data_IF_880104566369
#
_entry.id   IF_880104566369
#
_cell.length_a   1.000
_cell.length_b   1.000
_cell.length_c   1.000
_cell.angle_alpha   90.00
_cell.angle_beta   90.00
_cell.angle_gamma   90.00
#
_symmetry.space_group_name_H-M   'P 1'
#
loop_
_entity.id
_entity.type
_entity.pdbx_description
1 polymer ?
2 non-polymer ?
3 non-polymer ?
4 non-polymer ?
5 non-polymer ?
6 water ?
#
# COMPACT_ATOMS: atom_id res chain seq x y z
N UNK A 3 22.52 -12.72 17.07
CA UNK A 3 23.26 -13.30 15.96
C UNK A 3 23.52 -12.24 14.88
N UNK A 4 24.07 -12.68 13.74
CA UNK A 4 24.48 -11.82 12.63
C UNK A 4 24.28 -12.63 11.35
N UNK A 5 23.01 -12.85 11.00
CA UNK A 5 22.62 -13.86 10.02
C UNK A 5 23.05 -13.48 8.60
N UNK A 6 23.07 -14.50 7.73
CA UNK A 6 23.50 -14.40 6.34
C UNK A 6 22.36 -14.82 5.42
N UNK A 7 22.10 -14.05 4.37
CA UNK A 7 21.17 -14.41 3.31
C UNK A 7 21.93 -14.57 2.00
N UNK A 8 21.55 -15.57 1.21
CA UNK A 8 22.23 -15.87 -0.04
C UNK A 8 21.33 -15.63 -1.24
N UNK A 9 21.93 -15.24 -2.34
CA UNK A 9 21.29 -15.33 -3.66
C UNK A 9 21.84 -16.57 -4.35
N UNK A 10 20.95 -17.42 -4.88
CA UNK A 10 21.39 -18.66 -5.50
C UNK A 10 21.50 -18.56 -7.02
N UNK A 11 21.09 -17.44 -7.62
CA UNK A 11 21.35 -17.19 -9.03
C UNK A 11 22.75 -16.60 -9.22
N UNK A 12 23.19 -15.76 -8.26
CA UNK A 12 24.40 -14.95 -8.39
C UNK A 12 25.49 -15.27 -7.38
N UNK A 13 25.26 -16.19 -6.44
CA UNK A 13 26.19 -16.53 -5.37
C UNK A 13 26.64 -15.31 -4.55
N UNK A 14 25.81 -14.25 -4.56
CA UNK A 14 26.07 -13.09 -3.72
C UNK A 14 25.54 -13.36 -2.32
N UNK A 15 26.28 -12.94 -1.30
CA UNK A 15 25.87 -13.09 0.08
C UNK A 15 25.87 -11.73 0.77
N UNK A 16 24.85 -11.49 1.59
CA UNK A 16 24.78 -10.31 2.42
C UNK A 16 24.67 -10.72 3.89
N UNK A 17 25.09 -9.81 4.77
CA UNK A 17 24.99 -10.00 6.21
C UNK A 17 23.98 -9.03 6.80
N UNK A 18 23.10 -9.53 7.65
CA UNK A 18 22.00 -8.77 8.22
C UNK A 18 22.23 -8.66 9.71
N UNK A 19 22.57 -7.44 10.17
CA UNK A 19 22.53 -7.08 11.58
C UNK A 19 21.38 -6.14 11.91
N UNK A 20 20.69 -5.63 10.89
CA UNK A 20 19.56 -4.74 11.12
C UNK A 20 18.47 -5.43 11.93
N UNK A 21 18.29 -6.75 11.74
CA UNK A 21 17.24 -7.46 12.47
C UNK A 21 17.43 -7.38 13.98
N UNK A 22 18.63 -7.04 14.44
CA UNK A 22 18.86 -6.97 15.88
C UNK A 22 18.07 -5.83 16.50
N UNK A 23 18.06 -4.67 15.83
CA UNK A 23 17.25 -3.56 16.29
C UNK A 23 15.76 -3.86 16.24
N UNK A 24 15.36 -4.98 15.64
CA UNK A 24 13.94 -5.29 15.51
C UNK A 24 13.27 -5.45 16.87
N UNK A 25 11.95 -5.24 16.86
CA UNK A 25 11.19 -5.08 18.08
C UNK A 25 9.94 -5.96 18.07
N UNK A 26 9.05 -5.70 17.10
CA UNK A 26 7.79 -6.40 16.99
C UNK A 26 8.00 -7.89 16.70
N UNK A 27 6.94 -8.66 16.93
CA UNK A 27 6.93 -10.08 16.66
C UNK A 27 6.29 -10.36 15.30
N UNK A 28 6.47 -11.60 14.83
CA UNK A 28 6.16 -11.97 13.45
C UNK A 28 5.03 -12.98 13.28
N UNK A 29 4.68 -13.73 14.32
CA UNK A 29 3.73 -14.81 14.21
C UNK A 29 4.38 -16.18 14.15
N UNK A 30 5.66 -16.24 13.79
CA UNK A 30 6.39 -17.49 13.75
C UNK A 30 6.98 -17.80 15.11
N UNK A 31 6.96 -19.08 15.48
CA UNK A 31 7.64 -19.59 16.67
C UNK A 31 8.86 -20.41 16.22
N UNK A 32 9.53 -21.02 17.18
CA UNK A 32 10.63 -21.93 16.84
C UNK A 32 10.13 -23.19 16.14
N UNK A 33 8.90 -23.60 16.41
CA UNK A 33 8.37 -24.87 15.92
C UNK A 33 7.34 -24.70 14.82
N UNK A 34 6.95 -23.48 14.49
CA UNK A 34 6.04 -23.22 13.39
C UNK A 34 6.47 -21.95 12.68
N UNK A 35 6.25 -21.94 11.38
CA UNK A 35 6.50 -20.76 10.56
C UNK A 35 5.19 -20.39 9.89
N UNK A 36 4.90 -19.09 9.88
CA UNK A 36 3.61 -18.60 9.44
C UNK A 36 3.73 -17.52 8.38
N UNK A 37 4.83 -17.52 7.62
CA UNK A 37 5.10 -16.58 6.56
C UNK A 37 4.15 -16.61 5.38
N UNK A 38 3.02 -17.30 5.49
CA UNK A 38 2.07 -17.35 4.39
C UNK A 38 0.65 -17.10 4.87
N UNK A 39 0.46 -16.89 6.17
CA UNK A 39 -0.78 -16.33 6.71
C UNK A 39 -0.90 -14.88 6.25
N UNK A 40 -2.06 -14.52 5.69
CA UNK A 40 -2.23 -13.23 5.05
C UNK A 40 -2.21 -12.09 6.07
N UNK A 41 -3.18 -12.07 6.98
CA UNK A 41 -3.28 -11.06 8.03
C UNK A 41 -3.06 -11.75 9.37
N UNK A 42 -1.86 -11.71 9.94
CA UNK A 42 -1.65 -12.30 11.25
C UNK A 42 -1.97 -11.29 12.35
N UNK A 43 -2.35 -11.82 13.52
CA UNK A 43 -2.67 -10.97 14.67
C UNK A 43 -1.58 -9.96 14.99
N UNK A 44 -0.35 -10.23 14.56
CA UNK A 44 0.74 -9.25 14.66
C UNK A 44 0.48 -8.05 13.76
N UNK A 45 0.40 -8.27 12.45
CA UNK A 45 0.31 -7.22 11.44
C UNK A 45 -0.91 -6.32 11.59
N UNK A 46 -1.88 -6.69 12.43
CA UNK A 46 -3.12 -5.94 12.60
C UNK A 46 -3.04 -5.08 13.86
N UNK A 47 -3.65 -3.90 13.81
CA UNK A 47 -3.70 -2.99 14.95
C UNK A 47 -4.98 -3.16 15.77
N UNK A 52 -4.99 -0.56 21.00
CA UNK A 52 -5.28 0.60 21.85
C UNK A 52 -4.20 0.70 22.95
N UNK A 53 -3.61 1.89 23.11
CA UNK A 53 -2.36 2.07 23.86
C UNK A 53 -2.49 3.16 24.92
N UNK A 54 -1.69 3.02 25.98
CA UNK A 54 -1.73 3.86 27.17
C UNK A 54 -0.46 4.70 27.31
N UNK A 55 -0.43 5.51 28.37
CA UNK A 55 0.63 6.49 28.55
C UNK A 55 1.92 5.84 29.04
N UNK A 56 1.80 4.89 29.98
CA UNK A 56 2.96 4.16 30.44
C UNK A 56 3.72 3.56 29.27
N UNK A 57 2.99 2.91 28.37
CA UNK A 57 3.61 2.32 27.19
C UNK A 57 4.25 3.35 26.28
N UNK A 58 3.83 4.62 26.37
CA UNK A 58 4.07 5.55 25.29
C UNK A 58 5.48 6.13 25.26
N UNK A 59 6.12 6.35 26.42
CA UNK A 59 7.42 7.03 26.39
C UNK A 59 8.50 6.21 25.71
N UNK A 60 8.77 4.95 26.08
CA UNK A 60 9.81 4.18 25.39
C UNK A 60 9.71 4.28 23.88
N UNK A 61 8.49 4.21 23.36
CA UNK A 61 8.27 4.30 21.92
C UNK A 61 8.65 5.67 21.38
N UNK A 62 8.34 6.75 22.13
CA UNK A 62 8.82 8.08 21.73
C UNK A 62 10.34 8.15 21.84
N UNK A 63 10.88 7.69 22.97
CA UNK A 63 12.32 7.70 23.18
C UNK A 63 13.05 6.99 22.06
N UNK A 64 12.68 5.72 21.80
CA UNK A 64 13.32 4.96 20.74
C UNK A 64 13.24 5.68 19.41
N UNK A 65 12.07 6.19 19.05
CA UNK A 65 11.91 6.86 17.75
C UNK A 65 12.80 8.08 17.66
N UNK A 66 12.81 8.90 18.70
CA UNK A 66 13.62 10.12 18.68
C UNK A 66 15.11 9.81 18.71
N UNK A 67 15.49 8.65 19.24
CA UNK A 67 16.90 8.29 19.31
C UNK A 67 17.43 7.87 17.95
N UNK A 68 16.59 7.30 17.09
CA UNK A 68 17.07 7.00 15.74
C UNK A 68 16.98 8.24 14.85
N UNK A 69 15.97 9.09 15.06
CA UNK A 69 15.77 10.24 14.19
C UNK A 69 16.91 11.26 14.34
N UNK A 70 17.35 11.52 15.57
CA UNK A 70 18.50 12.40 15.71
C UNK A 70 19.77 11.69 15.27
N UNK A 71 19.87 10.39 15.54
CA UNK A 71 21.01 9.62 15.09
C UNK A 71 21.15 9.66 13.57
N UNK A 72 20.06 9.92 12.84
CA UNK A 72 20.11 9.95 11.39
C UNK A 72 20.60 11.30 10.84
N UNK A 73 20.32 12.41 11.51
CA UNK A 73 20.76 13.71 11.02
C UNK A 73 22.14 14.04 11.58
N UNK A 74 22.79 13.04 12.18
CA UNK A 74 24.13 13.20 12.77
C UNK A 74 24.11 14.20 13.93
N UNK A 75 23.19 13.98 14.86
CA UNK A 75 23.09 14.72 16.12
C UNK A 75 22.58 13.78 17.22
N UNK A 76 23.18 12.59 17.28
CA UNK A 76 22.80 11.55 18.22
C UNK A 76 23.02 12.01 19.66
N UNK A 77 21.98 11.88 20.49
CA UNK A 77 22.10 11.94 21.93
C UNK A 77 22.71 13.20 22.49
N UNK A 78 22.68 14.29 21.74
CA UNK A 78 23.28 15.54 22.15
C UNK A 78 22.27 16.35 22.95
N UNK A 79 22.48 17.67 23.04
CA UNK A 79 21.57 18.53 23.79
C UNK A 79 20.28 18.78 23.01
N UNK A 80 20.40 19.12 21.73
CA UNK A 80 19.20 19.22 20.88
C UNK A 80 18.39 17.93 20.97
N UNK A 81 19.08 16.80 21.09
CA UNK A 81 18.41 15.52 21.35
C UNK A 81 17.78 15.51 22.72
N UNK A 82 18.59 15.68 23.77
CA UNK A 82 18.11 15.48 25.14
C UNK A 82 17.02 16.48 25.50
N UNK A 83 17.12 17.72 25.01
CA UNK A 83 16.02 18.66 25.18
C UNK A 83 14.74 18.09 24.60
N UNK A 84 14.83 17.55 23.37
CA UNK A 84 13.66 17.01 22.70
C UNK A 84 13.11 15.80 23.44
N UNK A 85 13.99 14.98 24.02
CA UNK A 85 13.53 13.85 24.84
C UNK A 85 12.84 14.35 26.10
N UNK A 86 13.45 15.34 26.76
CA UNK A 86 12.82 16.01 27.90
C UNK A 86 11.49 16.63 27.50
N UNK A 87 11.46 17.30 26.35
CA UNK A 87 10.29 18.06 25.95
C UNK A 87 9.09 17.16 25.67
N UNK A 88 9.31 16.00 25.05
CA UNK A 88 8.19 15.10 24.80
C UNK A 88 7.85 14.30 26.05
N UNK A 89 8.87 13.89 26.81
CA UNK A 89 8.64 13.31 28.13
C UNK A 89 7.69 14.18 28.96
N UNK A 90 8.02 15.47 29.10
CA UNK A 90 7.15 16.40 29.81
C UNK A 90 5.74 16.40 29.22
N UNK A 91 5.62 16.61 27.91
CA UNK A 91 4.31 16.68 27.27
C UNK A 91 3.54 15.36 27.39
N UNK A 92 4.24 14.22 27.52
CA UNK A 92 3.57 12.94 27.73
C UNK A 92 3.14 12.78 29.18
N UNK A 93 3.84 13.39 30.12
CA UNK A 93 3.27 13.55 31.46
C UNK A 93 1.98 14.36 31.37
N UNK A 94 2.06 15.54 30.75
CA UNK A 94 0.99 16.52 30.82
C UNK A 94 -0.27 15.99 30.12
N UNK A 95 -0.17 15.73 28.82
CA UNK A 95 -1.34 15.34 28.01
C UNK A 95 -1.50 13.83 27.88
N UNK A 96 -0.51 13.05 28.31
CA UNK A 96 -0.43 11.60 28.11
C UNK A 96 -0.23 11.22 26.65
N UNK A 97 -0.14 12.18 25.74
CA UNK A 97 0.31 11.93 24.37
C UNK A 97 1.26 13.07 24.00
N UNK A 98 1.47 13.27 22.70
CA UNK A 98 2.41 14.31 22.25
C UNK A 98 2.23 14.53 20.74
N UNK A 99 2.99 15.48 20.21
CA UNK A 99 2.89 15.89 18.83
C UNK A 99 4.27 15.84 18.17
N UNK A 100 4.28 15.52 16.89
CA UNK A 100 5.49 15.33 16.11
C UNK A 100 5.86 16.63 15.41
N UNK A 101 7.13 17.02 15.51
CA UNK A 101 7.67 18.06 14.65
C UNK A 101 7.43 17.71 13.19
N UNK A 102 7.20 18.75 12.36
CA UNK A 102 7.04 18.53 10.93
C UNK A 102 8.16 17.64 10.37
N UNK A 103 9.38 17.80 10.88
CA UNK A 103 10.50 16.98 10.42
C UNK A 103 10.36 15.53 10.88
N UNK A 104 9.99 15.34 12.14
CA UNK A 104 9.82 13.99 12.68
C UNK A 104 8.72 13.23 11.97
N UNK A 105 7.75 13.96 11.40
CA UNK A 105 6.67 13.30 10.68
C UNK A 105 7.13 12.82 9.31
N UNK A 106 7.91 13.65 8.61
CA UNK A 106 8.44 13.27 7.29
C UNK A 106 9.37 12.06 7.43
N UNK A 107 10.24 12.08 8.44
CA UNK A 107 11.14 10.97 8.71
C UNK A 107 10.35 9.71 9.05
N UNK A 108 9.39 9.81 9.97
CA UNK A 108 8.62 8.64 10.35
C UNK A 108 7.86 8.04 9.19
N UNK A 109 7.22 8.89 8.39
CA UNK A 109 6.47 8.39 7.25
C UNK A 109 7.38 7.65 6.29
N UNK A 110 8.48 8.30 5.86
CA UNK A 110 9.37 7.69 4.89
C UNK A 110 9.92 6.36 5.39
N UNK A 111 10.08 6.23 6.71
CA UNK A 111 10.67 5.02 7.27
C UNK A 111 9.63 3.93 7.51
N UNK A 112 8.35 4.29 7.62
CA UNK A 112 7.31 3.27 7.61
C UNK A 112 7.28 2.55 6.27
N UNK A 113 7.43 3.29 5.17
CA UNK A 113 7.52 2.66 3.85
C UNK A 113 8.82 1.87 3.72
N UNK A 114 9.95 2.48 4.08
CA UNK A 114 11.24 1.81 4.04
C UNK A 114 11.23 0.48 4.78
N UNK A 115 10.42 0.36 5.82
CA UNK A 115 10.35 -0.84 6.64
C UNK A 115 9.25 -1.81 6.24
N UNK A 116 8.47 -1.48 5.22
CA UNK A 116 7.38 -2.33 4.75
C UNK A 116 7.98 -3.51 4.00
N UNK A 117 8.00 -4.66 4.64
CA UNK A 117 8.74 -5.78 4.06
C UNK A 117 8.01 -6.43 2.90
N UNK A 118 6.69 -6.19 2.73
CA UNK A 118 5.96 -6.76 1.62
C UNK A 118 5.99 -5.91 0.35
N UNK A 119 6.69 -4.77 0.38
CA UNK A 119 6.68 -3.78 -0.71
C UNK A 119 7.90 -3.97 -1.61
N UNK A 120 7.66 -4.38 -2.87
CA UNK A 120 8.72 -4.53 -3.84
C UNK A 120 9.30 -3.22 -4.33
N UNK A 121 8.58 -2.10 -4.23
CA UNK A 121 9.03 -0.86 -4.83
C UNK A 121 9.82 0.08 -3.94
N UNK A 122 10.28 -0.40 -2.80
CA UNK A 122 10.90 0.45 -1.76
C UNK A 122 12.15 1.08 -2.17
N UNK A 123 12.66 1.00 -3.39
CA UNK A 123 13.89 1.73 -3.68
C UNK A 123 13.66 3.24 -3.62
N UNK A 124 12.41 3.69 -3.70
CA UNK A 124 12.04 5.09 -3.79
C UNK A 124 11.58 5.67 -2.46
N UNK A 125 11.89 4.99 -1.35
CA UNK A 125 11.30 5.35 -0.06
C UNK A 125 11.67 6.78 0.34
N UNK A 126 12.90 7.20 0.06
CA UNK A 126 13.31 8.54 0.48
C UNK A 126 12.63 9.62 -0.34
N UNK A 127 12.26 9.33 -1.59
CA UNK A 127 11.57 10.27 -2.46
C UNK A 127 10.05 10.16 -2.24
N UNK A 128 9.62 10.69 -1.09
CA UNK A 128 8.21 10.64 -0.70
C UNK A 128 7.76 12.02 -0.26
N UNK A 129 6.67 12.50 -0.86
CA UNK A 129 6.09 13.78 -0.53
C UNK A 129 5.16 13.59 0.65
N UNK A 130 5.44 14.26 1.76
CA UNK A 130 4.59 14.16 2.94
C UNK A 130 3.67 15.38 2.99
N UNK A 131 2.36 15.12 3.06
CA UNK A 131 1.33 16.17 3.15
C UNK A 131 0.73 16.13 4.55
N UNK A 132 0.95 17.19 5.32
CA UNK A 132 0.58 17.18 6.73
C UNK A 132 -0.81 17.77 6.84
N UNK A 133 -1.78 16.90 7.12
CA UNK A 133 -3.19 17.26 7.23
C UNK A 133 -3.67 17.10 8.66
N UNK A 134 -2.73 17.24 9.60
CA UNK A 134 -3.11 17.16 11.00
C UNK A 134 -3.95 18.35 11.47
N UNK A 135 -4.11 19.41 10.65
CA UNK A 135 -5.00 20.52 11.01
C UNK A 135 -6.43 20.29 10.56
N UNK A 136 -6.75 19.11 10.04
CA UNK A 136 -8.06 18.88 9.45
C UNK A 136 -9.10 18.56 10.53
N UNK A 137 -10.31 19.10 10.34
CA UNK A 137 -11.41 18.95 11.31
C UNK A 137 -12.69 18.31 10.76
N UNK A 138 -12.94 18.37 9.44
CA UNK A 138 -14.22 17.97 8.85
C UNK A 138 -13.99 16.97 7.73
N UNK A 139 -15.07 16.30 7.33
CA UNK A 139 -15.02 15.46 6.14
C UNK A 139 -14.71 16.29 4.91
N UNK A 140 -15.26 17.50 4.83
CA UNK A 140 -14.98 18.36 3.68
C UNK A 140 -13.50 18.70 3.60
N UNK A 141 -12.87 19.07 4.73
CA UNK A 141 -11.43 19.23 4.75
C UNK A 141 -10.69 17.98 4.31
N UNK A 142 -11.19 16.80 4.67
CA UNK A 142 -10.54 15.56 4.23
C UNK A 142 -10.66 15.42 2.71
N UNK A 143 -11.85 15.67 2.17
CA UNK A 143 -12.06 15.61 0.73
C UNK A 143 -11.12 16.53 -0.02
N UNK A 144 -10.80 17.68 0.58
CA UNK A 144 -9.97 18.68 -0.06
C UNK A 144 -8.51 18.30 -0.02
N UNK A 145 -8.03 17.82 1.14
CA UNK A 145 -6.67 17.31 1.23
C UNK A 145 -6.47 16.14 0.28
N UNK A 146 -7.46 15.25 0.20
CA UNK A 146 -7.37 14.06 -0.67
C UNK A 146 -7.33 14.47 -2.15
N UNK A 147 -8.19 15.42 -2.55
CA UNK A 147 -8.20 15.87 -3.94
C UNK A 147 -6.86 16.47 -4.30
N UNK A 148 -6.28 17.24 -3.40
CA UNK A 148 -4.98 17.81 -3.67
C UNK A 148 -3.91 16.72 -3.70
N UNK A 149 -4.10 15.66 -2.92
CA UNK A 149 -3.20 14.51 -2.99
C UNK A 149 -3.25 13.90 -4.39
N UNK A 150 -4.45 13.49 -4.83
CA UNK A 150 -4.65 12.89 -6.16
C UNK A 150 -3.99 13.74 -7.24
N UNK A 151 -4.35 15.02 -7.29
CA UNK A 151 -3.80 15.89 -8.33
C UNK A 151 -2.28 15.89 -8.31
N UNK A 152 -1.69 16.13 -7.13
CA UNK A 152 -0.23 16.22 -7.07
C UNK A 152 0.42 14.89 -7.44
N UNK A 153 -0.05 13.80 -6.82
CA UNK A 153 0.54 12.51 -7.11
C UNK A 153 0.40 12.15 -8.57
N UNK A 154 -0.74 12.50 -9.19
CA UNK A 154 -0.97 12.08 -10.57
C UNK A 154 -0.08 12.85 -11.55
N UNK A 155 0.09 14.15 -11.34
CA UNK A 155 1.05 14.93 -12.12
C UNK A 155 0.91 14.64 -13.61
N UNK A 156 -0.34 14.50 -14.07
CA UNK A 156 -0.65 14.32 -15.49
C UNK A 156 0.04 13.08 -16.05
N UNK A 157 0.10 11.99 -15.26
CA UNK A 157 0.65 10.74 -15.68
C UNK A 157 2.07 10.49 -15.22
N UNK A 158 2.85 11.56 -15.04
CA UNK A 158 4.21 11.46 -14.51
C UNK A 158 4.10 11.33 -12.99
N UNK A 159 3.83 10.11 -12.55
CA UNK A 159 3.34 9.90 -11.18
C UNK A 159 4.41 10.18 -10.14
N UNK A 160 3.96 10.64 -8.96
CA UNK A 160 4.81 10.98 -7.84
C UNK A 160 4.28 10.37 -6.56
N UNK A 161 5.18 9.86 -5.73
CA UNK A 161 4.80 9.28 -4.45
C UNK A 161 4.40 10.37 -3.48
N UNK A 162 3.29 10.15 -2.76
CA UNK A 162 2.83 11.07 -1.74
C UNK A 162 2.11 10.30 -0.64
N UNK A 163 1.96 10.96 0.50
CA UNK A 163 1.15 10.50 1.61
C UNK A 163 0.50 11.71 2.28
N UNK A 164 -0.74 11.57 2.69
CA UNK A 164 -1.46 12.63 3.41
C UNK A 164 -1.90 12.10 4.75
N UNK A 165 -1.48 12.79 5.82
CA UNK A 165 -1.54 12.27 7.18
C UNK A 165 -2.51 13.12 7.98
N UNK A 166 -3.72 12.59 8.20
CA UNK A 166 -4.73 13.23 9.02
C UNK A 166 -4.41 13.05 10.50
N UNK A 167 -5.09 13.76 11.40
CA UNK A 167 -4.65 13.79 12.81
C UNK A 167 -4.61 12.41 13.47
N UNK A 168 -3.67 12.28 14.40
CA UNK A 168 -3.46 11.00 15.05
C UNK A 168 -4.63 10.67 15.97
N UNK A 169 -4.85 9.37 16.15
CA UNK A 169 -5.87 8.91 17.08
C UNK A 169 -5.52 9.40 18.49
N UNK A 170 -6.57 9.76 19.25
CA UNK A 170 -6.39 10.19 20.62
C UNK A 170 -7.15 9.19 21.49
N UNK A 171 -8.37 9.51 21.89
CA UNK A 171 -9.16 8.63 22.74
C UNK A 171 -9.40 7.29 22.06
N UNK A 172 -9.60 7.29 20.74
CA UNK A 172 -9.97 6.10 20.00
C UNK A 172 -11.36 6.17 19.39
N UNK A 173 -12.29 6.89 20.03
CA UNK A 173 -13.62 7.05 19.45
C UNK A 173 -13.74 8.33 18.64
N UNK A 174 -12.76 9.22 18.72
CA UNK A 174 -12.61 10.34 17.80
C UNK A 174 -11.45 10.00 16.90
N UNK A 175 -11.77 9.61 15.67
CA UNK A 175 -10.84 8.87 14.84
C UNK A 175 -11.09 9.23 13.39
N UNK A 176 -10.06 9.66 12.71
CA UNK A 176 -10.16 9.94 11.28
C UNK A 176 -9.96 8.64 10.48
N UNK A 177 -10.89 8.35 9.56
CA UNK A 177 -10.76 7.18 8.69
C UNK A 177 -11.24 7.48 7.27
N UNK A 178 -10.50 7.00 6.29
CA UNK A 178 -10.99 6.87 4.91
C UNK A 178 -11.56 5.46 4.79
N UNK A 179 -12.88 5.35 4.63
CA UNK A 179 -13.50 4.03 4.58
C UNK A 179 -13.20 3.27 3.29
N UNK A 180 -12.79 3.97 2.23
CA UNK A 180 -12.30 3.29 1.04
C UNK A 180 -11.04 2.52 1.37
N UNK A 181 -10.82 1.39 0.66
CA UNK A 181 -9.54 0.71 0.80
C UNK A 181 -8.48 1.36 -0.09
N UNK A 182 -8.87 1.88 -1.25
CA UNK A 182 -8.02 2.74 -2.06
C UNK A 182 -8.84 3.96 -2.44
N UNK A 183 -8.17 5.09 -2.65
CA UNK A 183 -8.92 6.29 -3.00
C UNK A 183 -9.70 6.09 -4.28
N UNK A 184 -9.10 5.45 -5.27
CA UNK A 184 -9.75 5.20 -6.55
C UNK A 184 -9.92 3.70 -6.72
N UNK A 185 -11.16 3.22 -6.62
CA UNK A 185 -11.50 1.85 -6.98
C UNK A 185 -12.80 1.85 -7.76
N UNK A 186 -13.00 0.77 -8.52
CA UNK A 186 -14.20 0.58 -9.32
C UNK A 186 -15.27 -0.13 -8.52
N UNK A 187 -16.51 0.11 -8.89
CA UNK A 187 -17.63 -0.37 -8.10
C UNK A 187 -17.87 -1.84 -8.37
N UNK A 188 -18.63 -2.46 -7.47
CA UNK A 188 -18.96 -3.86 -7.59
C UNK A 188 -20.40 -4.13 -7.24
N UNK A 189 -21.18 -4.53 -8.24
CA UNK A 189 -22.59 -4.82 -8.04
C UNK A 189 -22.86 -6.27 -8.37
N UNK A 190 -23.75 -6.87 -7.60
CA UNK A 190 -24.24 -8.22 -7.86
C UNK A 190 -25.39 -8.18 -8.85
N UNK A 191 -25.62 -9.30 -9.52
CA UNK A 191 -26.58 -9.37 -10.62
C UNK A 191 -27.78 -10.23 -10.24
N UNK A 192 -28.81 -10.34 -11.10
CA UNK A 192 -29.92 -11.26 -10.78
C UNK A 192 -29.48 -12.70 -10.62
N UNK A 193 -28.77 -13.25 -11.60
CA UNK A 193 -28.29 -14.62 -11.52
C UNK A 193 -27.25 -14.83 -10.43
N UNK A 194 -26.88 -13.77 -9.70
CA UNK A 194 -25.86 -13.87 -8.69
C UNK A 194 -24.47 -13.52 -9.16
N UNK A 195 -24.25 -13.42 -10.48
CA UNK A 195 -22.96 -12.99 -11.01
C UNK A 195 -22.65 -11.56 -10.56
N UNK A 196 -21.52 -11.01 -10.98
CA UNK A 196 -21.08 -9.73 -10.45
C UNK A 196 -20.58 -8.81 -11.56
N UNK A 197 -21.12 -7.58 -11.58
CA UNK A 197 -20.64 -6.54 -12.49
C UNK A 197 -19.61 -5.67 -11.77
N UNK A 198 -18.64 -5.20 -12.52
CA UNK A 198 -17.63 -4.30 -11.97
C UNK A 198 -16.52 -5.07 -11.31
N UNK A 199 -16.22 -4.72 -10.07
CA UNK A 199 -15.14 -5.36 -9.33
C UNK A 199 -15.78 -6.11 -8.17
N UNK A 200 -15.75 -7.44 -8.16
CA UNK A 200 -16.37 -8.18 -7.05
C UNK A 200 -15.76 -7.88 -5.69
N UNK A 201 -14.51 -7.39 -5.63
CA UNK A 201 -13.86 -7.12 -4.34
C UNK A 201 -14.69 -6.17 -3.48
N UNK A 202 -15.24 -5.13 -4.09
CA UNK A 202 -15.77 -3.99 -3.37
C UNK A 202 -17.27 -4.05 -3.19
N UNK A 203 -17.91 -5.16 -3.56
CA UNK A 203 -19.37 -5.19 -3.64
C UNK A 203 -20.00 -4.81 -2.31
N UNK A 204 -19.40 -5.26 -1.20
CA UNK A 204 -19.91 -4.85 0.10
C UNK A 204 -19.74 -3.35 0.31
N UNK A 205 -18.54 -2.84 -0.02
CA UNK A 205 -18.31 -1.40 0.10
C UNK A 205 -19.28 -0.62 -0.79
N UNK A 206 -19.42 -1.03 -2.06
CA UNK A 206 -20.34 -0.36 -2.97
C UNK A 206 -21.75 -0.28 -2.38
N UNK A 207 -22.17 -1.32 -1.65
CA UNK A 207 -23.50 -1.32 -1.07
C UNK A 207 -23.60 -0.35 0.09
N UNK A 208 -22.53 -0.25 0.89
CA UNK A 208 -22.50 0.74 1.96
C UNK A 208 -22.63 2.14 1.39
N UNK A 209 -21.96 2.42 0.26
CA UNK A 209 -22.09 3.73 -0.37
C UNK A 209 -23.51 3.97 -0.88
N UNK A 210 -24.16 2.93 -1.43
CA UNK A 210 -25.56 3.09 -1.81
C UNK A 210 -26.44 3.20 -0.57
N UNK A 211 -26.06 2.51 0.51
CA UNK A 211 -26.75 2.66 1.79
C UNK A 211 -26.78 4.12 2.22
N UNK A 212 -25.67 4.83 2.03
CA UNK A 212 -25.57 6.25 2.34
C UNK A 212 -25.99 7.13 1.18
N UNK A 213 -26.63 6.57 0.16
CA UNK A 213 -27.24 7.37 -0.89
C UNK A 213 -26.41 7.59 -2.14
N UNK A 214 -25.56 6.64 -2.53
CA UNK A 214 -24.83 6.78 -3.78
C UNK A 214 -25.75 6.49 -4.95
N UNK A 215 -25.67 7.33 -5.97
CA UNK A 215 -26.43 7.12 -7.20
C UNK A 215 -25.52 6.31 -8.12
N UNK A 216 -25.58 5.00 -7.97
CA UNK A 216 -24.69 4.13 -8.72
C UNK A 216 -25.07 4.16 -10.20
N UNK A 217 -24.10 4.33 -11.11
CA UNK A 217 -24.41 4.22 -12.54
C UNK A 217 -24.33 2.77 -13.00
N UNK A 218 -24.68 1.85 -12.09
CA UNK A 218 -24.57 0.39 -12.18
C UNK A 218 -23.97 -0.12 -13.49
N UNK A 219 -22.68 0.14 -13.68
CA UNK A 219 -21.92 -0.44 -14.77
C UNK A 219 -20.63 -1.09 -14.31
N UNK A 220 -19.67 -1.20 -15.22
CA UNK A 220 -18.39 -1.79 -14.91
C UNK A 220 -17.54 -0.80 -14.13
N UNK A 221 -16.60 -0.19 -14.85
CA UNK A 221 -15.56 0.65 -14.29
C UNK A 221 -16.14 1.96 -13.77
N UNK A 222 -16.85 1.86 -12.64
CA UNK A 222 -17.50 3.00 -12.01
C UNK A 222 -16.65 3.43 -10.82
N UNK A 223 -15.98 4.58 -10.97
CA UNK A 223 -15.18 5.16 -9.90
C UNK A 223 -16.07 5.38 -8.69
N UNK A 224 -15.75 4.71 -7.58
CA UNK A 224 -16.51 4.84 -6.34
C UNK A 224 -16.35 6.24 -5.75
N UNK A 225 -17.29 6.68 -4.95
CA UNK A 225 -17.11 7.93 -4.21
C UNK A 225 -16.27 7.65 -2.97
N UNK A 226 -15.80 8.73 -2.37
CA UNK A 226 -15.08 8.64 -1.11
C UNK A 226 -16.07 8.64 0.05
N UNK A 227 -15.80 7.80 1.04
CA UNK A 227 -16.48 7.85 2.34
C UNK A 227 -15.47 8.31 3.37
N UNK A 228 -15.69 9.48 3.95
CA UNK A 228 -14.70 10.10 4.84
C UNK A 228 -15.28 10.27 6.23
N UNK A 229 -14.61 9.69 7.21
CA UNK A 229 -14.95 9.81 8.63
C UNK A 229 -13.98 10.77 9.30
N UNK A 230 -14.51 11.75 10.02
CA UNK A 230 -13.69 12.81 10.61
C UNK A 230 -13.98 12.92 12.10
N UNK A 231 -12.94 12.71 12.92
CA UNK A 231 -13.03 12.85 14.36
C UNK A 231 -14.20 12.06 14.94
N UNK A 232 -14.33 10.80 14.48
CA UNK A 232 -15.35 9.92 14.98
C UNK A 232 -16.72 10.09 14.37
N UNK A 233 -16.96 11.17 13.63
CA UNK A 233 -18.30 11.43 13.12
C UNK A 233 -18.68 10.44 12.01
N UNK A 234 -19.98 10.37 11.73
CA UNK A 234 -20.46 9.48 10.68
C UNK A 234 -19.92 9.94 9.33
N UNK A 235 -19.44 9.02 8.48
CA UNK A 235 -18.77 9.43 7.24
C UNK A 235 -19.74 10.04 6.25
N UNK A 236 -19.17 10.71 5.24
CA UNK A 236 -19.96 11.45 4.26
C UNK A 236 -19.39 11.22 2.87
N UNK A 237 -20.28 11.20 1.87
CA UNK A 237 -19.89 10.84 0.52
C UNK A 237 -19.39 12.05 -0.26
N UNK A 238 -18.31 11.85 -1.03
CA UNK A 238 -17.74 12.86 -1.91
C UNK A 238 -17.24 12.21 -3.19
N UNK A 239 -17.51 12.86 -4.32
CA UNK A 239 -17.06 12.38 -5.62
C UNK A 239 -15.82 13.16 -6.05
N UNK A 240 -14.70 12.46 -6.21
CA UNK A 240 -13.50 13.03 -6.79
C UNK A 240 -13.88 13.65 -8.13
N UNK A 241 -13.45 14.86 -8.46
CA UNK A 241 -13.74 15.41 -9.78
C UNK A 241 -13.21 14.47 -10.85
N UNK A 242 -14.02 14.15 -11.85
CA UNK A 242 -13.62 13.16 -12.84
C UNK A 242 -12.32 13.52 -13.54
N UNK A 243 -12.11 14.82 -13.78
CA UNK A 243 -10.87 15.29 -14.39
C UNK A 243 -9.65 14.93 -13.55
N UNK A 244 -9.82 14.71 -12.25
CA UNK A 244 -8.69 14.34 -11.41
C UNK A 244 -8.45 12.84 -11.35
N UNK A 245 -9.32 12.04 -11.98
CA UNK A 245 -9.24 10.57 -11.98
C UNK A 245 -8.70 10.18 -13.35
N UNK A 246 -7.40 9.94 -13.42
CA UNK A 246 -6.77 9.57 -14.68
C UNK A 246 -6.94 8.08 -14.88
N UNK A 247 -7.31 7.70 -16.11
CA UNK A 247 -7.58 6.30 -16.47
C UNK A 247 -6.88 5.95 -17.78
N UNK A 248 -6.54 4.66 -17.92
CA UNK A 248 -5.80 4.18 -19.09
C UNK A 248 -6.60 3.08 -19.78
N UNK A 249 -7.06 3.28 -21.02
CA UNK A 249 -7.77 2.23 -21.73
C UNK A 249 -6.77 1.21 -22.26
N UNK A 250 -7.07 -0.07 -22.06
CA UNK A 250 -6.11 -1.14 -22.29
C UNK A 250 -6.27 -1.65 -23.71
N UNK A 251 -5.30 -1.34 -24.56
CA UNK A 251 -5.19 -1.95 -25.88
C UNK A 251 -3.94 -2.81 -25.94
N UNK A 252 -3.82 -3.58 -27.03
CA UNK A 252 -2.70 -4.47 -27.26
C UNK A 252 -1.97 -4.08 -28.54
N UNK A 253 -0.64 -4.25 -28.57
CA UNK A 253 0.13 -3.85 -29.78
C UNK A 253 0.14 -4.88 -30.91
N UNK A 254 -0.75 -5.86 -30.84
CA UNK A 254 -1.00 -6.76 -31.96
C UNK A 254 -2.51 -6.84 -32.20
N UNK A 255 -3.23 -7.27 -31.18
CA UNK A 255 -4.62 -7.72 -31.29
C UNK A 255 -5.54 -6.52 -31.41
N UNK A 256 -5.97 -6.21 -32.64
CA UNK A 256 -6.93 -5.14 -32.85
C UNK A 256 -8.23 -5.39 -32.09
N UNK A 257 -8.55 -6.64 -31.79
CA UNK A 257 -9.74 -6.96 -31.01
C UNK A 257 -9.58 -6.70 -29.54
N UNK A 258 -8.40 -6.27 -29.09
CA UNK A 258 -8.16 -6.04 -27.68
C UNK A 258 -8.83 -4.76 -27.19
N UNK A 259 -8.91 -3.73 -28.04
CA UNK A 259 -9.78 -2.60 -27.72
C UNK A 259 -11.21 -3.06 -27.50
N UNK A 260 -11.69 -3.97 -28.33
CA UNK A 260 -13.07 -4.45 -28.24
C UNK A 260 -13.36 -5.08 -26.88
N UNK A 261 -12.35 -5.75 -26.29
CA UNK A 261 -12.46 -6.21 -24.91
C UNK A 261 -13.01 -5.11 -24.00
N UNK A 262 -12.51 -3.88 -24.16
CA UNK A 262 -13.13 -2.74 -23.51
C UNK A 262 -12.76 -2.56 -22.07
N UNK A 263 -11.50 -2.76 -21.73
CA UNK A 263 -11.03 -2.60 -20.36
C UNK A 263 -10.24 -1.31 -20.22
N UNK A 264 -10.04 -0.91 -18.96
CA UNK A 264 -9.32 0.30 -18.59
C UNK A 264 -9.03 0.19 -17.11
N UNK A 265 -8.03 0.95 -16.68
CA UNK A 265 -7.67 0.97 -15.27
C UNK A 265 -7.31 2.39 -14.90
N UNK A 266 -7.21 2.64 -13.60
CA UNK A 266 -6.83 3.96 -13.12
C UNK A 266 -5.33 4.02 -12.91
N UNK A 267 -4.77 5.22 -13.09
CA UNK A 267 -3.33 5.35 -13.07
C UNK A 267 -2.74 5.22 -11.69
N UNK A 268 -3.51 5.60 -10.67
CA UNK A 268 -2.98 5.94 -9.35
C UNK A 268 -3.35 4.85 -8.37
N UNK A 269 -2.38 4.02 -7.94
CA UNK A 269 -2.60 3.13 -6.80
C UNK A 269 -2.39 3.90 -5.51
N UNK A 270 -3.39 3.85 -4.63
CA UNK A 270 -3.40 4.79 -3.51
C UNK A 270 -4.12 4.12 -2.35
N UNK A 271 -3.36 3.40 -1.52
CA UNK A 271 -3.92 2.64 -0.41
C UNK A 271 -4.33 3.57 0.71
N UNK A 272 -5.60 3.49 1.13
CA UNK A 272 -6.14 4.45 2.10
C UNK A 272 -6.55 3.87 3.46
N UNK A 273 -6.60 2.55 3.62
CA UNK A 273 -7.17 1.93 4.81
C UNK A 273 -6.12 1.49 5.83
N UNK A 274 -4.86 1.85 5.63
CA UNK A 274 -3.81 1.41 6.52
C UNK A 274 -3.64 2.37 7.69
N UNK A 275 -2.88 1.91 8.67
CA UNK A 275 -2.60 2.66 9.88
C UNK A 275 -1.10 2.92 9.95
N UNK A 276 -0.72 4.18 10.20
CA UNK A 276 0.68 4.61 10.21
C UNK A 276 1.15 4.79 11.65
N UNK A 277 2.13 4.00 12.07
CA UNK A 277 2.66 4.07 13.43
C UNK A 277 4.00 4.80 13.44
N UNK A 278 4.10 5.84 14.26
CA UNK A 278 5.32 6.64 14.43
C UNK A 278 5.44 6.97 15.91
N UNK A 279 6.58 6.64 16.51
CA UNK A 279 6.88 6.95 17.90
C UNK A 279 5.79 6.59 18.88
N UNK A 280 5.01 5.56 18.57
CA UNK A 280 3.94 5.14 19.45
C UNK A 280 2.61 5.80 19.17
N UNK A 281 2.56 6.75 18.25
CA UNK A 281 1.32 7.41 17.87
C UNK A 281 0.73 6.71 16.66
N UNK A 282 -0.60 6.75 16.56
CA UNK A 282 -1.33 5.96 15.58
C UNK A 282 -2.10 6.88 14.66
N UNK A 283 -1.80 6.83 13.37
CA UNK A 283 -2.48 7.62 12.35
C UNK A 283 -3.40 6.69 11.57
N UNK A 284 -4.69 6.72 11.91
CA UNK A 284 -5.69 5.83 11.33
C UNK A 284 -6.11 6.21 9.91
N UNK A 285 -5.94 7.46 9.53
CA UNK A 285 -6.16 7.90 8.15
C UNK A 285 -4.82 8.37 7.62
N UNK A 286 -4.30 7.69 6.62
CA UNK A 286 -3.01 8.10 6.08
C UNK A 286 -2.78 7.69 4.62
N UNK A 287 -3.73 7.94 3.71
CA UNK A 287 -3.61 7.37 2.36
C UNK A 287 -2.29 7.71 1.70
N UNK A 288 -1.72 6.72 0.99
CA UNK A 288 -0.42 6.83 0.35
C UNK A 288 -0.50 6.29 -1.07
N UNK A 289 0.30 6.86 -1.95
CA UNK A 289 0.23 6.49 -3.36
C UNK A 289 1.63 6.40 -3.97
N UNK A 290 1.73 5.58 -5.00
CA UNK A 290 2.84 5.64 -5.93
C UNK A 290 2.39 5.36 -7.34
N UNK A 291 3.09 4.49 -8.06
CA UNK A 291 2.73 4.04 -9.40
C UNK A 291 2.65 2.52 -9.42
N UNK A 292 2.02 1.96 -10.45
CA UNK A 292 1.74 0.51 -10.49
C UNK A 292 2.91 -0.29 -11.04
N UNK A 293 3.12 -1.48 -10.44
CA UNK A 293 3.72 -2.56 -11.20
C UNK A 293 2.66 -3.22 -12.05
N UNK A 294 3.04 -3.69 -13.24
CA UNK A 294 2.05 -4.15 -14.20
C UNK A 294 1.23 -5.31 -13.68
N UNK A 295 1.89 -6.34 -13.13
CA UNK A 295 1.21 -7.53 -12.63
C UNK A 295 0.03 -7.22 -11.71
N UNK A 296 0.11 -6.13 -10.93
CA UNK A 296 -0.97 -5.84 -10.00
C UNK A 296 -2.29 -5.60 -10.72
N UNK A 297 -2.25 -5.19 -11.99
CA UNK A 297 -3.46 -5.04 -12.78
C UNK A 297 -3.66 -6.26 -13.67
N UNK A 298 -2.64 -6.56 -14.48
CA UNK A 298 -2.77 -7.59 -15.48
C UNK A 298 -3.01 -8.96 -14.89
N UNK A 299 -2.30 -9.28 -13.79
CA UNK A 299 -2.38 -10.62 -13.19
C UNK A 299 -3.51 -10.73 -12.18
N UNK A 300 -3.43 -9.90 -11.13
CA UNK A 300 -4.30 -10.03 -9.97
C UNK A 300 -5.68 -9.41 -10.23
N UNK A 301 -5.72 -8.09 -10.48
CA UNK A 301 -6.98 -7.39 -10.74
C UNK A 301 -7.79 -8.07 -11.83
N UNK A 302 -7.16 -8.27 -12.99
CA UNK A 302 -7.85 -8.76 -14.18
C UNK A 302 -8.09 -10.27 -14.18
N UNK A 303 -7.22 -11.07 -13.56
CA UNK A 303 -7.26 -12.52 -13.75
C UNK A 303 -7.49 -13.35 -12.50
N UNK A 304 -7.47 -12.74 -11.30
CA UNK A 304 -7.92 -13.48 -10.14
C UNK A 304 -9.32 -14.03 -10.39
N UNK A 305 -9.57 -15.22 -9.85
CA UNK A 305 -10.88 -15.85 -10.04
C UNK A 305 -12.00 -15.01 -9.44
N UNK A 306 -11.78 -14.46 -8.26
CA UNK A 306 -12.78 -13.65 -7.57
C UNK A 306 -12.55 -12.15 -7.77
N UNK A 307 -11.79 -11.77 -8.78
CA UNK A 307 -11.66 -10.38 -9.22
C UNK A 307 -12.29 -10.25 -10.60
N UNK A 308 -11.63 -9.66 -11.61
CA UNK A 308 -12.31 -9.40 -12.88
C UNK A 308 -12.44 -10.64 -13.75
N UNK A 309 -11.52 -11.59 -13.60
CA UNK A 309 -11.67 -12.94 -14.16
C UNK A 309 -11.89 -12.91 -15.67
N UNK A 310 -10.91 -12.29 -16.37
CA UNK A 310 -11.03 -12.08 -17.80
C UNK A 310 -10.30 -13.15 -18.63
N UNK A 311 -9.61 -14.11 -17.98
CA UNK A 311 -8.84 -15.12 -18.71
C UNK A 311 -9.74 -15.91 -19.64
N UNK A 312 -10.98 -16.16 -19.22
CA UNK A 312 -12.02 -16.70 -20.09
C UNK A 312 -12.11 -15.97 -21.43
N UNK A 313 -12.49 -14.69 -21.39
CA UNK A 313 -12.81 -14.00 -22.63
C UNK A 313 -11.58 -13.79 -23.50
N UNK A 314 -10.43 -13.54 -22.87
CA UNK A 314 -9.20 -13.31 -23.62
C UNK A 314 -8.78 -14.59 -24.36
N UNK A 315 -8.86 -15.74 -23.69
CA UNK A 315 -8.53 -16.99 -24.36
C UNK A 315 -9.45 -17.23 -25.55
N UNK A 316 -10.76 -17.13 -25.32
CA UNK A 316 -11.74 -17.28 -26.39
C UNK A 316 -11.33 -16.52 -27.64
N UNK A 317 -11.05 -15.22 -27.47
CA UNK A 317 -10.72 -14.36 -28.60
C UNK A 317 -9.38 -14.72 -29.23
N UNK A 318 -8.42 -15.20 -28.43
CA UNK A 318 -7.18 -15.69 -29.01
C UNK A 318 -7.37 -17.02 -29.74
N UNK A 319 -8.58 -17.59 -29.69
CA UNK A 319 -8.87 -18.93 -30.22
C UNK A 319 -7.90 -19.96 -29.66
N UNK A 320 -8.15 -20.44 -28.45
CA UNK A 320 -7.19 -21.26 -27.72
C UNK A 320 -7.75 -22.64 -27.44
N UNK A 321 -6.85 -23.63 -27.46
CA UNK A 321 -7.15 -24.96 -26.94
C UNK A 321 -7.60 -24.86 -25.49
N UNK A 322 -8.88 -24.57 -25.26
CA UNK A 322 -9.38 -24.36 -23.90
C UNK A 322 -9.99 -25.62 -23.30
N UNK A 323 -9.90 -26.75 -23.99
CA UNK A 323 -10.42 -28.00 -23.45
C UNK A 323 -9.52 -28.52 -22.33
N UNK A 324 -8.30 -28.89 -22.67
CA UNK A 324 -7.40 -29.49 -21.69
C UNK A 324 -6.87 -28.43 -20.73
N UNK A 325 -6.61 -28.84 -19.50
CA UNK A 325 -5.90 -27.99 -18.55
C UNK A 325 -4.47 -27.72 -19.00
N UNK A 326 -3.83 -28.76 -19.56
CA UNK A 326 -2.41 -28.85 -19.91
C UNK A 326 -2.09 -28.22 -21.26
N UNK A 327 -3.09 -27.66 -21.96
CA UNK A 327 -2.80 -26.77 -23.08
C UNK A 327 -2.13 -25.48 -22.64
N UNK A 328 -2.22 -25.13 -21.36
CA UNK A 328 -1.63 -23.90 -20.79
C UNK A 328 -2.24 -22.63 -21.40
N UNK A 329 -3.52 -22.70 -21.76
CA UNK A 329 -4.16 -21.53 -22.36
C UNK A 329 -4.31 -20.39 -21.35
N UNK A 330 -4.49 -20.74 -20.07
CA UNK A 330 -4.53 -19.74 -19.03
C UNK A 330 -3.22 -18.96 -18.99
N UNK A 331 -2.09 -19.68 -19.06
CA UNK A 331 -0.79 -19.02 -19.02
C UNK A 331 -0.59 -18.14 -20.24
N UNK A 332 -0.97 -18.65 -21.41
CA UNK A 332 -0.75 -17.94 -22.66
C UNK A 332 -1.46 -16.58 -22.66
N UNK A 333 -2.72 -16.56 -22.24
CA UNK A 333 -3.49 -15.31 -22.24
C UNK A 333 -3.09 -14.39 -21.09
N UNK A 334 -2.39 -14.90 -20.08
CA UNK A 334 -1.95 -14.02 -18.99
C UNK A 334 -0.76 -13.17 -19.42
N UNK A 335 0.12 -13.71 -20.27
CA UNK A 335 1.24 -12.92 -20.75
C UNK A 335 0.76 -11.82 -21.71
N UNK A 336 -0.18 -12.13 -22.61
CA UNK A 336 -0.72 -11.11 -23.51
C UNK A 336 -1.45 -10.00 -22.76
N UNK A 337 -2.26 -10.37 -21.75
CA UNK A 337 -2.97 -9.36 -20.95
C UNK A 337 -1.96 -8.44 -20.30
N UNK A 338 -0.85 -8.99 -19.82
CA UNK A 338 0.13 -8.14 -19.17
C UNK A 338 1.00 -7.37 -20.17
N UNK A 339 1.14 -7.83 -21.42
CA UNK A 339 1.82 -7.02 -22.43
C UNK A 339 0.98 -5.80 -22.77
N UNK A 340 -0.34 -5.96 -22.77
CA UNK A 340 -1.26 -4.89 -23.17
C UNK A 340 -1.41 -3.83 -22.08
N UNK A 341 -1.32 -4.23 -20.81
CA UNK A 341 -1.39 -3.26 -19.73
C UNK A 341 -0.18 -2.34 -19.77
N UNK A 342 1.02 -2.93 -19.87
CA UNK A 342 2.23 -2.15 -19.98
C UNK A 342 2.18 -1.24 -21.20
N UNK A 343 1.97 -1.83 -22.38
CA UNK A 343 1.88 -1.07 -23.62
C UNK A 343 0.98 0.15 -23.45
N UNK A 344 -0.26 -0.08 -23.01
CA UNK A 344 -1.24 0.99 -22.91
C UNK A 344 -0.77 2.12 -22.01
N UNK A 345 -0.26 1.76 -20.82
CA UNK A 345 0.17 2.76 -19.84
C UNK A 345 1.33 3.61 -20.37
N UNK A 346 2.32 2.96 -21.01
CA UNK A 346 3.46 3.72 -21.51
C UNK A 346 3.12 4.52 -22.75
N UNK A 347 2.18 4.04 -23.57
CA UNK A 347 1.79 4.81 -24.74
C UNK A 347 0.99 6.06 -24.36
N UNK A 348 0.47 6.10 -23.14
CA UNK A 348 -0.27 7.24 -22.61
C UNK A 348 0.56 8.05 -21.61
N UNK A 349 1.88 7.88 -21.61
CA UNK A 349 2.79 8.61 -20.72
C UNK A 349 2.40 8.51 -19.25
N UNK A 350 1.75 7.42 -18.87
CA UNK A 350 1.41 7.16 -17.47
C UNK A 350 2.44 6.20 -16.88
N UNK A 351 3.00 6.57 -15.73
CA UNK A 351 4.09 5.83 -15.09
C UNK A 351 3.64 4.41 -14.75
N UNK A 352 4.43 3.44 -15.22
CA UNK A 352 4.20 2.03 -14.86
C UNK A 352 5.52 1.29 -14.95
N UNK A 353 5.69 0.29 -14.11
CA UNK A 353 6.89 -0.53 -14.04
C UNK A 353 6.51 -1.99 -14.36
N UNK A 354 7.34 -2.66 -15.15
CA UNK A 354 7.11 -4.07 -15.39
C UNK A 354 7.74 -4.86 -14.24
N UNK A 355 7.32 -6.12 -14.08
CA UNK A 355 7.76 -6.89 -12.92
C UNK A 355 9.21 -7.34 -12.99
N UNK A 356 9.81 -7.38 -14.19
CA UNK A 356 11.25 -7.59 -14.31
C UNK A 356 12.02 -6.37 -13.81
N UNK A 357 11.67 -5.20 -14.34
CA UNK A 357 12.36 -3.97 -13.96
C UNK A 357 12.26 -3.74 -12.45
N UNK A 358 11.08 -3.92 -11.88
CA UNK A 358 10.90 -3.58 -10.46
C UNK A 358 11.63 -4.55 -9.55
N UNK A 359 11.65 -5.85 -9.91
CA UNK A 359 12.33 -6.81 -9.04
C UNK A 359 13.84 -6.70 -9.15
N UNK A 360 14.39 -6.40 -10.34
CA UNK A 360 15.82 -6.09 -10.40
C UNK A 360 16.16 -4.90 -9.51
N UNK A 361 15.30 -3.89 -9.50
CA UNK A 361 15.55 -2.71 -8.68
C UNK A 361 15.50 -3.03 -7.19
N UNK A 362 14.64 -3.97 -6.80
CA UNK A 362 14.56 -4.33 -5.40
C UNK A 362 15.84 -5.02 -4.94
N UNK A 363 16.45 -5.82 -5.82
CA UNK A 363 17.72 -6.43 -5.48
C UNK A 363 18.80 -5.36 -5.32
N UNK A 364 18.93 -4.48 -6.33
CA UNK A 364 19.80 -3.31 -6.20
C UNK A 364 19.54 -2.59 -4.89
N UNK A 365 18.26 -2.43 -4.53
CA UNK A 365 17.89 -1.76 -3.29
C UNK A 365 18.37 -2.55 -2.09
N UNK A 366 18.11 -3.87 -2.09
CA UNK A 366 18.56 -4.71 -0.99
C UNK A 366 20.05 -4.54 -0.76
N UNK A 367 20.83 -4.44 -1.83
CA UNK A 367 22.27 -4.19 -1.72
C UNK A 367 22.54 -2.94 -0.88
N UNK A 368 21.95 -1.83 -1.30
CA UNK A 368 22.14 -0.58 -0.59
C UNK A 368 21.71 -0.69 0.87
N UNK A 369 20.51 -1.23 1.12
CA UNK A 369 20.02 -1.37 2.48
C UNK A 369 20.96 -2.21 3.34
N UNK A 370 21.60 -3.22 2.75
CA UNK A 370 22.51 -4.06 3.51
C UNK A 370 23.87 -3.40 3.71
N UNK A 371 24.33 -2.62 2.74
CA UNK A 371 25.58 -1.88 2.89
C UNK A 371 25.42 -0.74 3.89
N UNK A 372 24.48 0.16 3.63
CA UNK A 372 24.37 1.42 4.36
C UNK A 372 23.39 1.36 5.53
N UNK A 373 22.85 0.19 5.86
CA UNK A 373 21.90 0.09 6.97
C UNK A 373 22.03 -1.26 7.68
N UNK A 374 22.74 -2.20 7.05
CA UNK A 374 22.98 -3.48 7.67
C UNK A 374 21.86 -4.49 7.50
N UNK A 375 20.91 -4.24 6.61
CA UNK A 375 19.82 -5.16 6.41
C UNK A 375 18.69 -4.53 5.62
N UNK A 376 17.67 -5.37 5.38
CA UNK A 376 16.43 -4.97 4.72
C UNK A 376 15.41 -6.09 4.91
N UNK A 377 14.39 -5.90 5.75
CA UNK A 377 13.37 -6.94 5.90
C UNK A 377 12.60 -7.11 4.62
N UNK A 378 12.39 -8.36 4.21
CA UNK A 378 11.66 -8.59 2.98
C UNK A 378 10.81 -9.84 3.12
N UNK A 379 9.67 -9.85 2.45
CA UNK A 379 8.69 -10.92 2.53
C UNK A 379 8.62 -11.55 1.15
N UNK A 380 9.36 -12.65 1.00
CA UNK A 380 9.46 -13.37 -0.26
C UNK A 380 8.08 -13.75 -0.79
N UNK A 381 7.19 -14.25 0.08
CA UNK A 381 5.84 -14.63 -0.33
C UNK A 381 5.16 -13.53 -1.12
N UNK A 382 5.45 -12.26 -0.76
CA UNK A 382 4.85 -11.04 -1.30
C UNK A 382 5.75 -10.25 -2.23
N UNK A 383 7.08 -10.40 -2.10
CA UNK A 383 8.00 -9.75 -3.05
C UNK A 383 7.95 -10.41 -4.42
N UNK A 384 7.93 -11.75 -4.49
CA UNK A 384 7.99 -12.45 -5.80
C UNK A 384 6.74 -12.09 -6.61
N UNK A 385 6.88 -11.71 -7.88
CA UNK A 385 5.70 -11.28 -8.66
C UNK A 385 4.78 -12.46 -8.98
N UNK A 386 3.46 -12.25 -9.03
CA UNK A 386 2.51 -13.36 -9.18
C UNK A 386 2.50 -14.07 -10.53
N UNK A 387 3.44 -13.74 -11.41
CA UNK A 387 3.64 -14.50 -12.62
C UNK A 387 5.14 -14.61 -12.86
N UNK A 388 5.54 -15.64 -13.62
CA UNK A 388 6.93 -15.81 -14.03
C UNK A 388 7.90 -15.59 -12.87
N UNK A 389 7.57 -16.17 -11.72
CA UNK A 389 8.37 -15.92 -10.54
C UNK A 389 9.85 -16.17 -10.73
N UNK A 390 10.21 -17.35 -11.25
CA UNK A 390 11.62 -17.74 -11.20
C UNK A 390 12.43 -17.13 -12.33
N UNK A 391 11.81 -16.46 -13.29
CA UNK A 391 12.59 -15.77 -14.32
C UNK A 391 12.88 -14.32 -13.91
N UNK A 392 12.48 -13.88 -12.66
CA UNK A 392 12.81 -12.62 -12.00
C UNK A 392 13.78 -12.89 -10.83
N UNK A 393 14.74 -11.98 -10.60
CA UNK A 393 15.84 -12.31 -9.68
C UNK A 393 15.42 -12.47 -8.23
N UNK A 394 14.24 -12.00 -7.82
CA UNK A 394 13.89 -12.10 -6.41
C UNK A 394 13.50 -13.54 -6.04
N UNK A 395 13.12 -14.37 -7.02
CA UNK A 395 12.85 -15.77 -6.72
C UNK A 395 14.06 -16.44 -6.08
N UNK A 396 15.26 -16.03 -6.49
CA UNK A 396 16.51 -16.67 -6.11
C UNK A 396 17.24 -15.96 -4.99
N UNK A 397 16.53 -15.09 -4.26
CA UNK A 397 17.15 -14.26 -3.24
C UNK A 397 16.51 -14.60 -1.91
N UNK A 398 17.33 -15.03 -0.95
CA UNK A 398 16.85 -15.26 0.40
C UNK A 398 16.62 -13.95 1.12
N UNK A 399 15.49 -13.86 1.81
CA UNK A 399 15.10 -12.63 2.47
C UNK A 399 14.70 -12.93 3.89
N UNK A 400 15.34 -12.25 4.84
CA UNK A 400 14.92 -12.24 6.24
C UNK A 400 13.75 -11.27 6.42
N UNK A 401 12.64 -11.77 6.93
CA UNK A 401 11.50 -10.93 7.28
C UNK A 401 11.54 -10.67 8.77
N UNK A 402 11.44 -9.40 9.14
CA UNK A 402 11.36 -8.99 10.53
C UNK A 402 10.68 -7.62 10.57
N UNK A 403 10.19 -7.28 11.75
CA UNK A 403 9.28 -6.15 11.88
C UNK A 403 9.97 -5.02 12.60
N UNK A 404 10.38 -4.01 11.84
CA UNK A 404 10.87 -2.76 12.38
C UNK A 404 9.74 -1.76 12.51
N UNK A 405 10.07 -0.61 13.11
CA UNK A 405 9.13 0.48 13.28
C UNK A 405 9.92 1.77 13.16
N UNK A 406 9.30 2.85 12.63
CA UNK A 406 7.93 3.10 12.15
C UNK A 406 7.41 2.15 11.05
N UNK A 407 6.10 1.87 11.06
CA UNK A 407 5.54 0.86 10.17
C UNK A 407 4.12 1.24 9.75
N UNK A 408 3.68 0.66 8.63
CA UNK A 408 2.26 0.62 8.32
C UNK A 408 1.66 -0.69 8.84
N UNK A 409 0.47 -0.61 9.39
CA UNK A 409 -0.19 -1.77 9.94
C UNK A 409 -1.62 -1.83 9.43
N UNK A 410 -2.12 -3.05 9.27
CA UNK A 410 -3.51 -3.28 8.94
C UNK A 410 -4.38 -2.87 10.10
N UNK A 411 -5.65 -2.60 9.81
CA UNK A 411 -6.58 -2.25 10.88
C UNK A 411 -7.96 -2.71 10.48
N UNK A 412 -8.84 -3.00 11.44
CA UNK A 412 -10.20 -3.45 11.10
C UNK A 412 -10.96 -2.40 10.31
N UNK A 413 -11.82 -2.88 9.42
CA UNK A 413 -12.66 -1.97 8.65
C UNK A 413 -13.59 -1.19 9.58
N UNK A 414 -13.74 0.12 9.38
CA UNK A 414 -14.45 0.94 10.37
C UNK A 414 -15.92 0.60 10.52
N UNK A 415 -16.55 -0.01 9.51
CA UNK A 415 -18.00 -0.18 9.61
C UNK A 415 -18.41 -1.29 10.57
N UNK A 416 -17.45 -2.06 11.09
CA UNK A 416 -17.73 -2.94 12.20
C UNK A 416 -17.46 -2.26 13.53
N UNK A 417 -16.42 -1.44 13.56
CA UNK A 417 -15.99 -0.74 14.77
C UNK A 417 -16.86 0.48 15.06
N UNK A 418 -17.00 1.38 14.08
CA UNK A 418 -17.67 2.66 14.23
C UNK A 418 -19.01 2.51 14.92
N UNK A 419 -19.11 2.97 16.16
CA UNK A 419 -20.40 3.07 16.82
C UNK A 419 -21.22 4.13 16.09
N UNK A 420 -22.24 3.68 15.36
CA UNK A 420 -22.98 4.55 14.44
C UNK A 420 -23.86 5.53 15.21
N UNK A 421 -24.63 6.32 14.46
CA UNK A 421 -25.75 7.12 14.98
C UNK A 421 -26.52 7.85 13.86
X LIG B 1 2.99 -3.49 -0.85
X LIG B 1 4.40 -2.08 -5.26
X LIG B 1 4.80 2.44 -3.40
X LIG B 1 3.96 0.88 1.11
X LIG B 1 3.25 -3.51 -2.20
X LIG B 1 3.02 -4.60 -3.13
X LIG B 1 3.41 -4.22 -4.35
X LIG B 1 3.91 -2.85 -4.25
X LIG B 1 3.35 -5.04 -5.64
X LIG B 1 2.42 -5.98 -2.79
X LIG B 1 0.96 -5.75 -2.46
X LIG B 1 0.10 -6.36 -3.53
X LIG B 1 0.62 -6.99 -4.49
X LIG B 1 -1.13 -6.20 -3.42
X LIG B 1 4.65 -0.71 -5.13
X LIG B 1 5.14 0.17 -6.17
X LIG B 1 5.28 1.39 -5.65
X LIG B 1 4.84 1.36 -4.27
X LIG B 1 5.48 -0.31 -7.61
X LIG B 1 5.76 2.64 -6.42
X LIG B 1 6.62 3.50 -5.85
X LIG B 1 4.54 2.44 -2.05
X LIG B 1 4.39 3.60 -1.19
X LIG B 1 4.15 3.15 0.07
X LIG B 1 4.16 1.72 0.04
X LIG B 1 4.51 5.05 -1.71
X LIG B 1 3.92 3.92 1.40
X LIG B 1 4.03 5.24 1.47
X LIG B 1 3.55 -0.43 0.95
X LIG B 1 2.93 -1.26 1.95
X LIG B 1 2.66 -2.45 1.41
X LIG B 1 3.09 -2.42 0.03
X LIG B 1 2.61 -0.86 3.40
X LIG B 1 1.97 -3.65 2.10
X LIG B 1 2.74 -4.35 3.20
X LIG B 1 1.76 -5.27 3.91
X LIG B 1 2.04 -5.59 5.10
X LIG B 1 0.71 -5.65 3.32
X LIG B 1 3.79 -2.47 -2.93
X LIG B 1 4.48 0.04 -3.98
X LIG B 1 4.40 1.32 -1.26
X LIG B 1 3.64 -1.17 -0.21
X LIG B 1 4.43 -0.65 -1.98
X LIG C 1 1.83 -11.37 -2.63
X LIG C 1 1.37 -10.14 -3.05
X LIG C 1 2.22 -9.23 -3.61
X LIG C 1 0.06 -9.80 -2.92
X LIG C 1 -0.80 -10.69 -2.37
X LIG C 1 -2.01 -10.39 -2.25
X LIG C 1 -0.34 -11.92 -1.92
X LIG C 1 1.00 -12.27 -2.06
X LIG C 1 -1.20 -12.79 -1.34
X LIG C 1 1.46 -13.52 -1.64
X LIG C 1 -0.63 -13.81 -0.46
X LIG C 1 0.55 -14.53 -1.11
X LIG C 1 -1.67 -14.84 -0.02
X LIG C 1 -2.29 -15.31 -1.21
X LIG C 1 -1.02 -15.96 0.79
X LIG C 1 -2.02 -17.05 1.20
X LIG C 1 -0.36 -15.46 1.95
X LIG D 1 8.63 -18.14 9.57
X LIG E 1 -2.41 -3.35 1.25
X LIG E 1 -0.81 -2.47 -0.84
X LIG E 1 -0.63 -1.97 0.44
X LIG E 1 -1.42 -2.40 1.48
X LIG E 1 -2.59 -3.87 -0.03
X LIG E 1 -1.79 -3.42 -1.08
X LIG E 1 -3.69 -4.88 -0.27
X LIG E 1 -3.33 -6.32 0.01
X LIG E 1 -5.41 -6.88 -1.07
X LIG E 1 1.43 -0.01 -5.74
X LIG E 1 1.60 1.22 -5.11
X LIG E 1 1.12 1.42 -3.83
X LIG E 1 0.46 0.36 -3.18
X LIG E 1 0.29 -0.84 -3.85
X LIG E 1 1.31 2.75 -3.15
X LIG E 1 -0.45 -1.97 -3.18
X LIG E 1 -5.65 -8.30 -0.61
X LIG E 1 -4.15 -8.53 -0.67
X LIG E 1 0.34 -1.06 0.64
X LIG E 1 -1.24 -1.90 2.71
X LIG E 1 0.76 -1.01 -5.10
X LIG E 1 1.90 -0.20 -6.99
X LIG E 1 -3.96 -7.12 -1.05
X LIG E 1 0.01 -2.01 -1.84
#
# INVERSE_FOLDING_TARGET
CPRFLKVKNWETDVVLTDTLHLKSTLETGCTEHICMGSIMLPSQHTRKPEDVATKDQLFPLAKEFLDQYYSSIKRFGSKAHMDRLEEVNKEIESTSTYQLKDTELIYGAKHAWRNASRCVGRIQWSKLQVFDARDCTTAHGMFNYICNHVKYATNKGNLRSAITIFPQRTDGKHDFRVWNSQLIRYAGYKQPDGSTLGDPANVQFTEICIQQGWKAPRGRFDVLPLLLQANGNDPELFQIPPELVLEVPIRHPKFDWFKDLGLKWYGLPAVSNMLLEIGGLEFSACPFSGWYMGTEIGVRDYCDNSRYNILEEVAKKMDLDMRKTSSLWKDQALVEINIAVLYSFQSDKVTIVDHHSATESFIKHMENEYRCRGGCPADWVWIVPPMSGSITPVFHQEMLNYRLTPSFEYQPDPWNTHVWKG
HEM CHA CHB CHC CHD C1A C2A C3A C4A CMA CAA CBA CGA O1A O2A C1B C2B C3B C4B CMB CAB CBB C1C C2C C3C C4C CMC CAC CBC C1D C2D C3D C4D CMD CAD CBD CGD O1D O2D NA NB NC ND FE
H4B N1 C2 N2 N3 C4 O4 C4A C8A N5 N8 C6 C7 C9 O9 C10 C11 O10
ZN ZN
A1CN5 C14 C11 C12 C13 C15 C16 C17 C18 C22 C02 C03 C04 C05 C06 C07 C08 C23 C24 F12 F13 N01 N02 N21 O09
#
